data_IF_801156656121
#
_entry.id   IF_801156656121
#
_cell.length_a   1.000
_cell.length_b   1.000
_cell.length_c   1.000
_cell.angle_alpha   90.00
_cell.angle_beta   90.00
_cell.angle_gamma   90.00
#
_symmetry.space_group_name_H-M   'P 1'
#
loop_
_entity.id
_entity.type
_entity.pdbx_description
1 polymer ?
#
# COMPACT_ATOMS: atom_id res chain seq x y z
N UNK A 1 14.82 5.95 -20.05
CA UNK A 1 14.25 6.91 -18.98
C UNK A 1 12.83 7.34 -18.45
N UNK A 2 12.42 7.27 -20.01
CA UNK A 2 11.07 8.23 -19.67
C UNK A 2 9.78 7.63 -18.95
N UNK A 3 10.06 6.18 -18.93
CA UNK A 3 8.97 5.48 -18.21
C UNK A 3 9.22 5.23 -16.59
N UNK A 4 10.23 5.47 -16.28
CA UNK A 4 11.10 5.21 -14.98
C UNK A 4 10.13 6.01 -13.74
N UNK A 5 9.50 7.24 -13.83
CA UNK A 5 8.63 7.51 -12.96
C UNK A 5 7.24 6.58 -12.88
N UNK A 6 6.49 6.32 -14.19
CA UNK A 6 5.31 5.68 -13.91
C UNK A 6 5.25 4.18 -13.74
N UNK A 7 6.94 3.13 -13.67
CA UNK A 7 7.23 2.18 -13.25
C UNK A 7 7.58 2.16 -11.58
N UNK A 8 7.99 2.59 -11.36
CA UNK A 8 8.19 3.58 -9.87
C UNK A 8 7.27 3.53 -9.15
N UNK A 9 6.28 4.34 -9.70
CA UNK A 9 4.66 4.70 -9.05
C UNK A 9 4.07 2.84 -8.91
N UNK A 10 3.82 2.36 -10.06
CA UNK A 10 2.93 1.34 -10.21
C UNK A 10 3.57 0.10 -8.86
N UNK A 11 4.97 -0.15 -8.95
CA UNK A 11 5.75 -0.75 -8.36
C UNK A 11 5.63 -0.36 -6.63
N UNK A 12 5.71 0.85 -6.44
CA UNK A 12 4.96 1.37 -4.87
C UNK A 12 4.02 1.37 -4.79
N UNK A 13 2.85 1.66 -5.53
CA UNK A 13 1.24 1.55 -5.18
C UNK A 13 0.92 -0.16 -4.99
N UNK A 14 1.84 -1.23 -5.75
CA UNK A 14 1.81 -3.17 -5.26
C UNK A 14 2.34 -3.21 -3.99
N UNK A 15 3.40 -2.18 -3.60
CA UNK A 15 4.17 -2.62 -2.48
C UNK A 15 3.46 -2.08 -1.05
N UNK A 16 3.25 -0.64 -1.31
CA UNK A 16 2.14 0.10 -0.95
C UNK A 16 0.57 -0.73 -0.10
N UNK A 17 0.19 -1.68 -1.47
CA UNK A 17 -1.12 -2.32 -0.81
C UNK A 17 -1.14 -3.33 -0.02
N UNK A 18 0.55 -4.24 -0.51
CA UNK A 18 0.87 -5.57 0.15
C UNK A 18 1.15 -5.05 1.76
N UNK A 19 1.99 -3.72 1.63
CA UNK A 19 2.21 -3.34 3.15
C UNK A 19 0.62 -3.55 3.92
N UNK A 20 -0.09 -2.77 3.49
CA UNK A 20 -1.32 -2.45 3.90
C UNK A 20 -1.83 -3.52 4.38
N UNK A 21 -2.03 -4.78 3.36
CA UNK A 21 -2.27 -5.95 3.79
C UNK A 21 -1.24 -7.24 4.98
N UNK A 22 -0.74 -6.54 5.13
CA UNK A 22 0.30 -7.12 5.89
C UNK A 22 -0.34 -6.51 7.24
N UNK A 23 -0.14 -5.42 7.27
CA UNK A 23 -0.28 -4.63 8.54
C UNK A 23 -1.81 -5.03 9.25
N UNK A 24 -2.76 -5.38 8.08
CA UNK A 24 -4.20 -6.09 8.49
C UNK A 24 -3.90 -7.43 9.09
N UNK A 25 -3.17 -8.15 8.71
CA UNK A 25 -2.65 -9.43 8.67
C UNK A 25 -2.10 -9.38 10.26
N UNK A 26 -1.92 -8.67 10.46
CA UNK A 26 -0.49 -8.77 11.73
C UNK A 26 0.79 -9.28 11.38
N UNK A 27 1.33 -8.82 10.15
CA UNK A 27 2.73 -9.58 9.97
C UNK A 27 3.75 -8.69 10.18
N UNK A 28 3.95 -8.67 11.31
CA UNK A 28 4.91 -8.04 11.74
C UNK A 28 6.06 -8.26 12.04
N UNK A 29 7.46 -8.06 11.77
CA UNK A 29 7.46 -6.28 11.49
C UNK A 29 7.85 -5.79 9.96
N UNK A 30 7.10 -6.99 8.65
CA UNK A 30 7.12 -6.82 7.53
C UNK A 30 6.49 -5.80 6.79
N UNK A 31 5.50 -5.28 7.64
CA UNK A 31 4.04 -3.94 7.09
C UNK A 31 5.10 -3.07 7.79
N UNK A 32 5.97 -3.07 8.78
CA UNK A 32 6.52 -1.51 9.21
C UNK A 32 7.66 -1.27 7.54
N UNK A 33 8.21 -2.50 7.51
CA UNK A 33 9.54 -2.40 6.33
C UNK A 33 8.98 -2.00 4.93
N UNK A 34 7.84 -2.78 4.15
CA UNK A 34 7.09 -2.32 3.10
C UNK A 34 6.25 -0.98 3.02
N UNK A 35 5.85 -1.04 4.07
CA UNK A 35 5.09 0.65 4.14
C UNK A 35 6.53 1.67 3.61
N UNK A 36 7.30 1.67 4.18
CA UNK A 36 8.37 2.67 4.14
C UNK A 36 9.26 2.57 3.21
N UNK A 37 9.08 1.40 2.25
CA UNK A 37 9.70 1.02 1.14
C UNK A 37 9.15 2.16 0.12
N UNK A 38 7.33 1.30 0.07
CA UNK A 38 6.38 2.03 -0.53
C UNK A 38 6.91 2.96 -0.55
N UNK A 39 6.65 4.04 0.58
CA UNK A 39 6.62 5.61 0.89
C UNK A 39 8.01 6.54 0.00
N UNK A 40 9.55 5.74 0.33
CA UNK A 40 10.45 5.44 -0.78
C UNK A 40 10.70 5.90 -2.19
N UNK A 41 9.70 4.58 -2.38
CA UNK A 41 9.46 5.04 -4.09
C UNK A 41 8.73 5.45 -4.69
N UNK A 42 7.71 5.30 -3.98
CA UNK A 42 6.36 7.00 -4.50
C UNK A 42 7.14 8.27 -4.14
N UNK A 43 7.52 8.35 -3.51
CA UNK A 43 8.27 9.71 -3.15
C UNK A 43 9.24 9.82 -4.16
N UNK A 44 10.07 9.05 -4.34
CA UNK A 44 11.06 9.39 -5.27
C UNK A 44 10.20 9.14 -6.87
N UNK A 45 8.86 8.45 -7.11
CA UNK A 45 8.19 8.36 -8.51
C UNK A 45 7.74 10.06 -8.80
N UNK A 46 7.21 10.46 -8.05
CA UNK A 46 6.86 11.99 -7.84
C UNK A 46 7.62 12.75 -7.96
N UNK A 47 9.55 12.77 -7.18
CA UNK A 47 10.16 13.63 -7.87
C UNK A 47 10.87 13.51 -9.27
N UNK A 48 11.01 12.15 -9.83
CA UNK A 48 11.40 11.41 -10.86
C UNK A 48 10.22 11.99 -12.19
N UNK A 49 9.26 12.33 -11.73
CA UNK A 49 8.13 12.74 -12.73
C UNK A 49 8.38 14.47 -13.28
N UNK A 50 9.61 14.96 -12.32
CA UNK A 50 10.20 16.12 -12.71
C UNK A 50 11.20 16.20 -13.67
N UNK A 51 12.39 15.32 -13.10
CA UNK A 51 13.32 14.66 -13.76
C UNK A 51 13.83 13.46 -13.61
N UNK A 52 14.02 11.95 -14.18
CA UNK A 52 14.48 10.93 -13.40
C UNK A 52 15.88 11.16 -12.54
N UNK A 53 16.51 12.25 -13.23
CA UNK A 53 18.22 12.50 -12.43
C UNK A 53 17.88 12.79 -11.04
N UNK A 54 16.69 13.84 -10.43
CA UNK A 54 16.67 14.03 -9.10
C UNK A 54 16.44 13.41 -7.68
N UNK A 55 16.29 12.14 -8.17
CA UNK A 55 16.22 11.08 -7.19
C UNK A 55 17.18 10.83 -7.20
N UNK A 56 18.60 11.41 -7.86
CA UNK A 56 19.83 11.07 -6.93
C UNK A 56 20.89 11.83 -6.35
N UNK A 57 21.05 11.41 -5.11
CA UNK A 57 22.28 12.05 -4.31
C UNK A 57 23.54 12.41 -4.92
N UNK A 58 24.05 11.28 -5.17
CA UNK A 58 25.72 11.53 -5.87
C UNK A 58 25.17 10.55 -7.43
N UNK A 59 25.37 11.39 -8.99
CA UNK A 59 25.33 10.94 -9.99
C UNK A 59 26.94 10.16 -10.62
N UNK A 60 26.89 9.11 -11.18
CA UNK A 60 28.43 8.59 -11.58
C UNK A 60 29.51 9.98 -12.25
N UNK A 61 30.17 9.68 -12.16
CA UNK A 61 31.66 10.72 -12.25
C UNK A 61 31.53 10.83 -13.92
N UNK A 62 31.63 11.67 -14.78
CA UNK A 62 31.58 12.20 -16.17
C UNK A 62 33.26 11.03 -16.17
N UNK A 63 32.69 10.31 -17.91
CA UNK A 63 33.81 9.44 -18.47
C UNK A 63 34.39 10.30 -19.50
N UNK A 64 35.27 10.54 -19.50
CA UNK A 64 35.26 11.60 -21.22
C UNK A 64 35.26 10.57 -22.53
N UNK A 65 35.44 9.10 -22.23
CA UNK A 65 35.30 8.10 -23.11
C UNK A 65 34.12 8.28 -23.46
N UNK A 66 32.83 8.61 -23.02
CA UNK A 66 31.46 8.04 -23.06
C UNK A 66 31.25 9.67 -23.41
N UNK A 67 29.62 9.48 -24.28
CA UNK A 67 29.12 11.34 -24.81
C UNK A 67 28.09 11.29 -23.69
N UNK A 68 27.82 9.87 -23.52
CA UNK A 68 26.05 10.04 -22.48
C UNK A 68 26.20 9.47 -21.41
N UNK A 69 25.50 9.57 -20.47
CA UNK A 69 25.27 9.07 -19.42
C UNK A 69 24.10 8.11 -19.50
N UNK A 70 24.63 6.86 -19.04
CA UNK A 70 23.54 5.99 -19.31
C UNK A 70 22.55 4.95 -18.21
N UNK A 71 21.55 4.43 -18.48
CA UNK A 71 21.31 4.05 -17.26
C UNK A 71 21.75 2.53 -16.39
N UNK A 72 23.22 2.20 -17.26
CA UNK A 72 23.86 0.86 -16.46
C UNK A 72 24.94 1.47 -15.39
N UNK A 73 25.17 3.00 -16.21
CA UNK A 73 26.26 4.21 -15.10
C UNK A 73 25.16 4.27 -13.95
N UNK A 74 23.96 4.97 -13.62
CA UNK A 74 23.36 4.81 -13.00
C UNK A 74 22.86 3.62 -11.99
N UNK A 75 22.83 2.94 -12.47
CA UNK A 75 22.80 1.50 -11.46
C UNK A 75 23.71 0.92 -10.67
N UNK A 76 25.19 1.17 -11.99
CA UNK A 76 26.45 0.67 -11.11
C UNK A 76 26.80 1.83 -9.77
N UNK A 77 26.90 2.62 -10.34
CA UNK A 77 28.03 4.22 -9.63
C UNK A 77 26.97 5.27 -8.67
N UNK A 78 25.55 5.00 -9.62
CA UNK A 78 24.35 6.04 -8.87
C UNK A 78 23.91 5.72 -7.41
N UNK A 79 24.20 6.84 -6.74
CA UNK A 79 23.70 6.31 -5.21
C UNK A 79 21.93 7.82 -5.33
N UNK A 80 20.91 6.97 -5.15
CA UNK A 80 19.41 7.49 -4.48
C UNK A 80 19.72 8.06 -3.49
N UNK A 81 18.59 9.04 -2.74
CA UNK A 81 18.24 9.76 -2.02
C UNK A 81 17.76 8.69 -0.85
N UNK A 82 18.35 8.22 0.31
CA UNK A 82 17.53 8.01 1.65
C UNK A 82 16.29 8.47 1.99
N UNK A 83 15.72 7.57 2.69
CA UNK A 83 14.20 7.38 3.28
C UNK A 83 14.01 8.98 3.78
N UNK A 84 14.96 9.27 4.63
CA UNK A 84 15.39 10.55 5.65
C UNK A 84 15.42 11.77 4.87
N UNK A 85 16.13 11.73 3.35
CA UNK A 85 16.34 13.13 2.58
C UNK A 85 15.05 13.36 1.78
N UNK A 86 14.30 12.03 1.45
CA UNK A 86 13.25 12.82 0.74
C UNK A 86 12.04 13.21 0.66
N UNK A 87 11.81 13.87 2.00
CA UNK A 87 11.36 14.78 2.26
C UNK A 87 11.61 16.47 1.87
N UNK A 88 12.85 16.62 2.14
CA UNK A 88 13.76 17.87 1.73
C UNK A 88 13.91 18.04 -0.32
N UNK A 89 13.70 16.53 -0.46
CA UNK A 89 14.03 16.48 -1.75
C UNK A 89 12.66 16.88 -2.89
N UNK A 90 11.57 16.31 -2.15
CA UNK A 90 10.56 16.32 -2.36
C UNK A 90 9.99 17.84 -2.56
N UNK A 91 9.99 18.38 -1.70
CA UNK A 91 10.01 19.72 -1.41
C UNK A 91 10.91 20.67 -2.59
N UNK A 92 12.33 20.53 -2.50
CA UNK A 92 12.64 21.25 -3.34
C UNK A 92 12.83 21.27 -4.87
N UNK A 93 12.24 19.95 -5.05
CA UNK A 93 11.83 19.89 -6.89
C UNK A 93 10.35 20.04 -7.54
N UNK A 94 9.36 19.90 -6.16
CA UNK A 94 8.01 19.85 -6.33
C UNK A 94 7.59 21.40 -5.83
N UNK A 95 7.62 21.78 -5.12
CA UNK A 95 7.47 22.22 -3.67
C UNK A 95 6.20 21.66 -3.15
N UNK A 96 6.09 20.47 -3.05
CA UNK A 96 5.22 20.02 -2.01
C UNK A 96 5.99 19.38 -1.11
N UNK A 97 5.22 19.90 0.12
CA UNK A 97 5.33 19.53 2.19
C UNK A 97 4.72 18.37 2.65
N UNK A 98 5.27 17.84 3.20
CA UNK A 98 4.73 16.55 3.90
C UNK A 98 3.50 16.98 4.91
N UNK A 99 2.66 17.42 5.40
CA UNK A 99 2.08 17.91 6.40
C UNK A 99 2.25 17.28 7.64
N UNK A 100 2.54 15.82 7.85
CA UNK A 100 2.46 15.06 9.16
C UNK A 100 4.30 14.79 9.15
N UNK A 101 5.60 15.61 8.59
CA UNK A 101 6.86 15.14 8.86
C UNK A 101 7.41 14.69 10.08
N UNK A 102 6.65 14.71 11.24
CA UNK A 102 7.10 14.29 12.50
C UNK A 102 6.71 12.77 12.09
N UNK A 103 5.19 12.33 11.96
CA UNK A 103 5.32 11.18 11.72
C UNK A 103 5.68 10.31 10.72
N UNK A 104 6.63 10.97 9.60
CA UNK A 104 7.07 10.63 8.50
C UNK A 104 8.61 9.93 9.32
N UNK A 105 8.91 10.94 10.44
CA UNK A 105 10.09 10.83 10.15
C UNK A 105 10.38 9.51 11.89
N UNK A 106 9.41 9.64 12.39
CA UNK A 106 9.20 8.91 13.58
C UNK A 106 8.79 7.24 12.57
N UNK A 107 8.65 7.03 12.13
CA UNK A 107 7.65 5.87 10.85
C UNK A 107 9.47 5.28 10.25
N UNK A 108 9.99 6.09 9.88
CA UNK A 108 12.01 6.12 9.61
C UNK A 108 12.56 5.24 10.51
N UNK A 109 12.35 5.84 11.60
CA UNK A 109 13.42 5.36 13.17
C UNK A 109 12.75 4.18 12.89
N UNK A 110 11.45 3.74 13.15
CA UNK A 110 10.92 2.88 13.52
C UNK A 110 11.36 1.60 12.57
N UNK A 111 11.35 2.14 11.26
CA UNK A 111 11.41 0.83 10.26
C UNK A 111 13.33 0.61 10.51
N UNK A 112 13.94 1.85 10.73
CA UNK A 112 15.97 1.56 10.91
C UNK A 112 16.00 0.68 11.76
N UNK A 113 15.12 0.53 13.18
CA UNK A 113 15.49 -0.12 14.16
C UNK A 113 15.28 -1.71 13.46
N UNK A 114 14.15 -1.88 12.91
CA UNK A 114 13.83 -3.18 12.74
C UNK A 114 15.09 -3.39 11.68
N UNK A 115 15.02 -2.92 10.45
CA UNK A 115 16.33 -3.34 9.36
C UNK A 115 17.76 -3.70 9.97
N UNK A 116 18.33 -2.22 10.80
CA UNK A 116 19.34 -2.44 11.28
C UNK A 116 19.98 -3.37 12.55
N UNK A 117 18.95 -3.25 13.30
CA UNK A 117 19.03 -3.76 14.63
C UNK A 117 18.23 -5.55 15.24
N UNK A 118 17.09 -5.42 14.03
CA UNK A 118 16.26 -6.57 14.10
C UNK A 118 15.79 -6.37 15.24
N UNK A 119 15.20 -5.58 15.68
CA UNK A 119 14.43 -5.04 17.21
C UNK A 119 13.31 -3.96 16.60
N UNK A 120 12.31 -4.07 17.36
CA UNK A 120 11.01 -2.79 17.51
C UNK A 120 10.99 -2.58 18.63
N UNK A 121 11.02 -0.66 19.22
CA UNK A 121 10.62 -1.10 20.72
C UNK A 121 9.35 -0.52 20.90
N UNK A 122 8.83 -0.38 20.13
CA UNK A 122 7.63 -0.01 19.99
C UNK A 122 6.61 -1.52 19.91
N UNK A 123 5.32 -1.08 20.47
CA UNK A 123 4.26 -2.22 20.46
C UNK A 123 2.95 -1.90 19.14
N UNK A 124 2.18 -3.10 19.10
CA UNK A 124 1.41 -2.59 17.80
C UNK A 124 1.84 -2.02 16.11
N UNK A 125 2.86 -2.47 16.05
CA UNK A 125 3.61 -2.12 14.74
C UNK A 125 2.43 -2.04 13.51
N UNK A 126 1.57 -2.99 13.38
CA UNK A 126 0.58 -3.48 12.56
C UNK A 126 -0.49 -1.84 12.59
N UNK A 127 -1.15 -1.10 14.04
CA UNK A 127 -1.37 -0.06 14.07
C UNK A 127 -0.63 0.53 13.91
N UNK A 128 0.85 1.16 13.97
CA UNK A 128 1.31 1.95 13.73
C UNK A 128 1.44 2.37 12.10
N UNK A 129 1.64 1.24 11.74
CA UNK A 129 1.81 1.05 10.21
C UNK A 129 0.21 1.39 9.40
N UNK A 130 -0.44 1.28 10.13
CA UNK A 130 -2.41 1.51 9.28
C UNK A 130 -2.19 3.25 9.53
N UNK A 131 -1.84 3.75 10.68
CA UNK A 131 -1.44 4.86 11.01
C UNK A 131 -0.74 5.49 9.85
N UNK A 132 -0.15 5.59 9.98
CA UNK A 132 1.33 5.66 8.97
C UNK A 132 0.41 6.00 7.15
N UNK A 133 0.02 4.53 6.97
CA UNK A 133 -0.65 4.43 5.65
C UNK A 133 -1.64 5.22 5.58
N UNK A 134 -2.38 5.26 6.37
CA UNK A 134 -4.07 6.21 6.09
C UNK A 134 -3.92 7.59 6.56
N UNK A 135 -3.47 7.65 7.24
CA UNK A 135 -3.26 9.19 8.20
C UNK A 135 -2.30 9.97 6.87
N UNK A 136 -1.24 9.58 6.30
CA UNK A 136 0.22 10.29 5.65
C UNK A 136 0.07 9.94 4.60
N UNK A 137 0.84 9.05 4.49
CA UNK A 137 0.72 8.19 2.40
C UNK A 137 0.08 8.07 2.09
N UNK A 138 -1.43 7.67 2.18
CA UNK A 138 -1.94 7.66 1.26
C UNK A 138 -2.38 9.22 0.78
N UNK A 139 -2.88 9.91 2.03
CA UNK A 139 -3.51 11.33 1.33
C UNK A 139 -2.32 11.90 1.00
N UNK A 140 -1.05 11.70 0.84
CA UNK A 140 0.29 12.10 0.10
C UNK A 140 -0.17 11.93 -1.32
N UNK A 141 0.29 10.31 -1.62
CA UNK A 141 0.04 9.23 -3.11
C UNK A 141 -1.51 10.52 -3.79
N UNK A 142 -2.55 10.31 -3.16
CA UNK A 142 -3.50 11.04 -3.85
C UNK A 142 -3.22 12.52 -4.39
N UNK A 143 -2.66 13.30 -2.81
CA UNK A 143 -2.44 14.53 -3.55
C UNK A 143 -1.28 14.24 -4.89
N UNK A 144 -0.65 13.66 -5.16
CA UNK A 144 -0.12 13.11 -5.80
C UNK A 144 -0.71 13.46 -7.61
N UNK A 145 -1.74 12.61 -7.52
CA UNK A 145 -1.81 11.60 -8.51
C UNK A 145 -3.59 11.53 -8.65
N UNK A 146 -4.14 12.19 -7.47
CA UNK A 146 -5.40 12.22 -7.72
C UNK A 146 -6.49 10.66 -7.37
N UNK A 147 -5.28 9.72 -6.69
CA UNK A 147 -5.92 8.28 -6.41
C UNK A 147 -5.01 7.93 -5.39
N UNK A 148 -6.44 7.32 -4.47
CA UNK A 148 -6.00 6.55 -3.42
C UNK A 148 -5.41 4.89 -3.30
N UNK A 149 -4.65 4.46 -2.19
CA UNK A 149 -4.17 3.12 -2.49
C UNK A 149 -5.96 2.16 -1.67
N UNK A 150 -6.59 2.97 -1.45
CA UNK A 150 -7.64 2.71 -1.33
C UNK A 150 -8.97 1.68 -2.87
N UNK A 151 -8.88 3.14 -3.17
CA UNK A 151 -9.21 2.97 -4.63
C UNK A 151 -7.98 1.92 -5.93
N UNK A 152 -6.90 1.95 -5.50
CA UNK A 152 -6.67 0.76 -5.80
C UNK A 152 -6.63 -0.55 -5.65
N UNK A 153 -6.96 -0.80 -4.57
CA UNK A 153 -7.08 -1.95 -3.47
C UNK A 153 -8.60 -2.60 -4.15
N UNK A 154 -9.83 -1.60 -4.32
CA UNK A 154 -11.32 -1.87 -4.63
C UNK A 154 -11.24 -2.50 -6.14
N UNK A 155 -10.17 -1.94 -6.84
CA UNK A 155 -10.03 -2.22 -8.47
C UNK A 155 -9.31 -3.18 -9.14
N UNK A 156 -8.25 -3.56 -7.59
CA UNK A 156 -7.43 -4.77 -8.23
C UNK A 156 -8.57 -6.13 -7.81
N UNK A 157 -8.01 -6.34 -9.06
CA UNK A 157 -9.10 -8.15 -8.95
C UNK A 157 -8.74 -9.14 -8.14
N UNK A 158 -7.06 -8.85 -7.23
CA UNK A 158 -6.89 -10.28 -6.66
C UNK A 158 -7.19 -9.57 -4.98
N UNK A 159 -7.41 -8.16 -4.95
CA UNK A 159 -7.71 -7.78 -3.56
C UNK A 159 -9.15 -6.98 -3.83
N UNK A 160 -10.09 -7.00 -4.47
CA UNK A 160 -11.50 -6.13 -5.18
C UNK A 160 -12.18 -6.49 -3.48
N UNK A 161 -11.96 -8.02 -3.28
CA UNK A 161 -13.54 -8.14 -2.31
C UNK A 161 -12.91 -7.86 -0.98
N UNK A 162 -11.53 -7.72 -0.40
CA UNK A 162 -11.17 -6.83 1.08
C UNK A 162 -12.43 -5.87 1.37
N UNK A 163 -12.67 -4.55 0.18
CA UNK A 163 -13.28 -3.97 0.51
C UNK A 163 -14.98 -4.11 0.38
N UNK A 164 -15.29 -4.61 -0.33
CA UNK A 164 -17.23 -5.21 -0.15
C UNK A 164 -17.20 -6.33 0.73
N UNK A 165 -16.41 -7.27 1.16
CA UNK A 165 -16.76 -8.37 2.26
C UNK A 165 -16.63 -7.44 3.25
N UNK A 166 -16.69 -5.99 3.63
CA UNK A 166 -16.52 -5.35 4.78
C UNK A 166 -15.30 -5.46 5.78
N UNK A 167 -14.00 -6.51 5.49
CA UNK A 167 -12.69 -6.75 6.18
C UNK A 167 -12.34 -5.65 6.15
N UNK A 168 -11.51 -5.10 5.11
CA UNK A 168 -10.59 -4.03 5.65
C UNK A 168 -11.13 -2.57 6.91
N UNK A 169 -12.82 -2.74 6.66
CA UNK A 169 -13.28 -1.98 7.63
C UNK A 169 -13.39 -2.79 8.81
N UNK A 170 -13.81 -3.87 8.86
CA UNK A 170 -13.54 -4.40 10.21
C UNK A 170 -12.48 -4.83 10.73
N UNK A 171 -11.17 -4.75 10.60
CA UNK A 171 -9.83 -4.47 11.11
C UNK A 171 -9.30 -3.00 11.21
N UNK A 172 -9.92 -2.11 10.57
CA UNK A 172 -10.21 -0.32 11.32
C UNK A 172 -10.28 -0.29 12.33
N UNK A 173 -11.75 -1.33 12.61
CA UNK A 173 -12.30 -0.35 13.70
C UNK A 173 -11.66 -1.45 14.83
N UNK A 174 -11.50 -2.72 14.73
CA UNK A 174 -10.96 -3.53 15.55
C UNK A 174 -9.71 -2.97 16.25
N UNK A 175 -8.50 -2.12 15.25
CA UNK A 175 -7.12 -1.45 15.23
C UNK A 175 -7.93 -0.28 16.36
N UNK A 176 -8.78 0.13 16.62
CA UNK A 176 -9.50 1.54 17.49
C UNK A 176 -9.10 2.70 16.05
N UNK A 177 -8.71 2.26 14.68
CA UNK A 177 -8.91 3.32 13.66
C UNK A 177 -10.16 4.32 13.78
N UNK A 178 -9.91 5.53 13.58
CA UNK A 178 -11.17 6.17 12.99
C UNK A 178 -11.21 6.69 11.79
N UNK A 179 -12.59 5.74 11.59
CA UNK A 179 -12.78 5.78 9.78
C UNK A 179 -13.32 7.59 9.50
N UNK A 180 -12.97 7.99 9.29
CA UNK A 180 -13.12 9.90 8.56
C UNK A 180 -14.01 9.74 7.65
N UNK A 181 -14.44 10.93 7.03
CA UNK A 181 -15.49 11.06 5.93
C UNK A 181 -14.64 11.08 4.44
N UNK A 182 -13.23 11.09 4.25
CA UNK A 182 -12.44 11.06 3.63
C UNK A 182 -12.32 9.18 3.07
N UNK A 183 -12.27 8.81 4.29
CA UNK A 183 -12.10 6.94 3.95
C UNK A 183 -13.36 6.42 4.04
N UNK A 184 -14.60 6.85 4.95
CA UNK A 184 -16.13 6.59 4.49
C UNK A 184 -16.32 6.35 2.76
N UNK A 185 -16.20 7.65 2.34
CA UNK A 185 -15.93 7.88 0.48
C UNK A 185 -15.22 6.54 0.22
N UNK A 186 -14.36 6.22 0.59
CA UNK A 186 -13.47 5.40 -0.50
C UNK A 186 -14.00 4.18 -0.49
N UNK A 187 -13.98 3.99 0.60
CA UNK A 187 -15.00 2.30 1.11
C UNK A 187 -16.01 2.16 0.40
N UNK A 188 -17.00 3.15 0.73
CA UNK A 188 -18.43 3.32 0.27
C UNK A 188 -19.18 2.18 0.75
N UNK A 189 -20.86 2.86 0.97
CA UNK A 189 -21.99 2.14 2.10
C UNK A 189 -21.82 0.55 2.10
N UNK A 190 -21.76 0.18 0.78
CA UNK A 190 -21.50 -1.52 0.78
C UNK A 190 -20.24 -2.42 1.51
N UNK A 191 -19.52 -1.45 2.28
CA UNK A 191 -18.36 -1.84 3.04
C UNK A 191 -19.14 -2.12 4.39
N UNK A 192 -19.88 -0.67 4.73
CA UNK A 192 -20.42 -0.97 5.52
C UNK A 192 -21.65 -1.75 6.26
N UNK A 193 -22.37 -1.95 5.53
CA UNK A 193 -23.54 -2.69 5.09
C UNK A 193 -22.93 -4.29 5.82
N UNK A 194 -21.99 -4.68 4.60
CA UNK A 194 -20.83 -5.72 4.76
C UNK A 194 -20.61 -6.27 6.39
N UNK A 195 -19.75 -4.75 6.96
CA UNK A 195 -19.00 -4.38 8.37
C UNK A 195 -19.99 -5.33 9.63
N UNK A 196 -21.26 -4.40 9.14
CA UNK A 196 -22.62 -4.71 10.21
C UNK A 196 -23.18 -5.83 9.87
N UNK A 197 -23.24 -6.77 8.85
CA UNK A 197 -23.69 -7.75 8.63
C UNK A 197 -22.37 -9.12 9.83
N UNK A 198 -21.52 -8.82 9.22
CA UNK A 198 -20.50 -9.71 10.18
C UNK A 198 -20.81 -9.54 11.38
N UNK A 199 -20.96 -8.22 11.96
CA UNK A 199 -20.73 -8.09 13.67
C UNK A 199 -21.89 -8.44 13.79
N UNK A 200 -22.87 -8.37 13.30
CA UNK A 200 -24.41 -9.58 14.08
C UNK A 200 -24.06 -10.73 14.11
N UNK A 201 -23.49 -11.53 12.79
CA UNK A 201 -23.08 -12.62 13.04
C UNK A 201 -22.19 -13.33 14.05
N UNK A 202 -21.05 -12.42 14.14
CA UNK A 202 -20.21 -12.74 15.20
C UNK A 202 -20.79 -12.00 16.72
N UNK A 203 -22.13 -11.87 17.02
CA UNK A 203 -22.82 -11.84 17.83
C UNK A 203 -23.33 -12.32 18.25
N UNK A 204 -24.53 -13.23 17.20
CA UNK A 204 -25.30 -14.34 17.08
C UNK A 204 -24.38 -15.92 17.73
N UNK A 205 -25.02 -15.73 19.32
CA UNK A 205 -24.42 -17.13 19.96
C UNK A 205 -24.71 -18.15 19.06
N UNK A 206 -25.82 -18.54 18.76
CA UNK A 206 -26.25 -19.63 17.75
C UNK A 206 -25.36 -20.06 16.13
N UNK A 207 -25.10 -18.52 15.59
CA UNK A 207 -23.98 -18.50 14.68
C UNK A 207 -22.87 -19.07 15.16
N UNK A 208 -22.29 -18.69 15.89
CA UNK A 208 -20.73 -18.84 16.73
C UNK A 208 -21.06 -20.22 16.81
N UNK A 209 -21.85 -20.69 17.77
CA UNK A 209 -22.23 -22.36 18.29
C UNK A 209 -22.28 -23.47 16.61
N UNK A 210 -22.54 -22.99 15.80
CA UNK A 210 -22.46 -23.54 14.36
C UNK A 210 -21.16 -23.75 13.81
N UNK A 211 -20.65 -22.52 13.83
CA UNK A 211 -19.17 -22.81 13.21
C UNK A 211 -17.90 -23.21 13.74
N UNK A 212 -18.45 -22.88 15.59
CA UNK A 212 -17.24 -23.88 16.11
C UNK A 212 -17.53 -25.33 16.01
N UNK A 213 -18.70 -25.86 15.60
CA UNK A 213 -19.07 -26.98 15.90
C UNK A 213 -18.68 -27.88 14.83
N UNK A 214 -17.96 -27.25 13.77
CA UNK A 214 -17.48 -27.94 12.55
C UNK A 214 -16.36 -28.43 12.07
N UNK A 215 -15.78 -29.79 11.96
CA UNK A 215 -14.90 -30.08 11.84
C UNK A 215 -14.31 -29.28 10.39
N UNK A 216 -12.69 -29.46 10.40
CA UNK A 216 -11.76 -29.05 9.36
C UNK A 216 -12.40 -29.67 8.29
N UNK A 217 -13.16 -30.55 7.98
CA UNK A 217 -13.96 -31.07 6.40
C UNK A 217 -14.73 -30.29 5.83
N UNK A 218 -15.84 -30.13 7.12
CA UNK A 218 -17.03 -29.54 6.74
C UNK A 218 -16.53 -28.01 6.52
N UNK A 219 -16.09 -27.19 7.19
CA UNK A 219 -15.55 -25.81 6.99
C UNK A 219 -14.39 -25.59 5.66
N UNK A 220 -14.17 -26.77 4.96
CA UNK A 220 -13.43 -26.93 3.86
C UNK A 220 -14.44 -26.97 2.51
N UNK A 221 -15.48 -28.31 2.89
CA UNK A 221 -16.62 -27.93 2.12
C UNK A 221 -17.35 -26.85 1.88
N UNK A 222 -17.62 -25.89 3.09
CA UNK A 222 -18.28 -24.65 3.32
C UNK A 222 -17.24 -24.01 2.24
N UNK A 223 -16.01 -24.12 2.82
CA UNK A 223 -15.08 -23.00 1.54
C UNK A 223 -14.91 -23.37 -0.04
N UNK A 224 -15.20 -24.49 -0.08
CA UNK A 224 -15.12 -25.35 -1.28
C UNK A 224 -16.70 -24.94 -2.01
N UNK A 225 -17.82 -24.84 -0.78
CA UNK A 225 -18.95 -24.50 -2.04
C UNK A 225 -19.06 -23.26 -2.06
N UNK A 226 -18.36 -22.42 -2.05
CA UNK A 226 -17.92 -20.92 -2.56
C UNK A 226 -17.27 -21.05 -3.63
N UNK A 227 -16.41 -22.37 -4.05
CA UNK A 227 -15.66 -22.13 -4.98
C UNK A 227 -16.91 -22.21 -6.44
N UNK A 228 -16.79 -20.87 -7.07
CA UNK A 228 -17.65 -20.36 -8.30
C UNK A 228 -16.42 -21.19 -9.72
N UNK A 229 -17.06 -22.26 -10.25
CA UNK A 229 -16.53 -22.95 -11.43
C UNK A 229 -17.11 -22.56 -12.43
N UNK A 230 -15.90 -22.26 -13.33
CA UNK A 230 -17.21 -21.71 -14.86
C UNK A 230 -17.21 -20.67 -15.50
N UNK A 231 -18.29 -20.04 -14.83
CA UNK A 231 -18.94 -18.94 -14.94
C UNK A 231 -18.29 -17.39 -15.47
N UNK A 232 -16.74 -16.89 -15.30
CA UNK A 232 -16.60 -16.64 -15.00
C UNK A 232 -14.81 -15.85 -15.54
N UNK A 233 -14.51 -16.64 -16.54
CA UNK A 233 -13.43 -16.72 -17.43
C UNK A 233 -13.66 -15.13 -18.00
N UNK A 234 -15.00 -14.91 -18.80
CA UNK A 234 -14.80 -13.60 -19.53
C UNK A 234 -15.24 -12.39 -18.66
N UNK A 235 -15.87 -12.36 -17.56
CA UNK A 235 -15.62 -11.13 -16.13
C UNK A 235 -14.03 -11.26 -15.80
N UNK A 236 -13.43 -12.41 -15.67
CA UNK A 236 -11.95 -12.29 -15.04
C UNK A 236 -11.23 -11.80 -16.39
N UNK A 237 -11.17 -11.95 -17.27
CA UNK A 237 -10.43 -11.09 -18.68
C UNK A 237 -10.48 -9.87 -18.78
N UNK A 238 -12.04 -9.65 -18.40
CA UNK A 238 -12.61 -8.19 -18.31
C UNK A 238 -12.05 -7.28 -17.53
N UNK A 239 -12.16 -7.78 -16.17
CA UNK A 239 -11.24 -7.31 -14.95
C UNK A 239 -9.79 -7.21 -14.66
N UNK A 240 -9.24 -7.87 -15.45
CA UNK A 240 -7.95 -7.96 -16.04
C UNK A 240 -7.18 -6.93 -16.96
N UNK A 241 -8.22 -6.53 -17.85
CA UNK A 241 -8.65 -5.72 -18.55
C UNK A 241 -8.46 -4.44 -18.32
N UNK A 242 -9.56 -3.85 -17.35
CA UNK A 242 -9.76 -2.40 -16.87
C UNK A 242 -8.93 -2.77 -15.16
N UNK A 243 -8.39 -3.78 -14.84
CA UNK A 243 -7.13 -3.56 -13.61
C UNK A 243 -5.87 -2.89 -15.24
N UNK A 244 -5.71 -3.56 -15.97
CA UNK A 244 -4.48 -2.68 -17.34
C UNK A 244 -4.81 -1.20 -17.54
N UNK A 245 -5.92 -0.83 -17.89
CA UNK A 245 -6.09 0.58 -18.26
C UNK A 245 -6.05 1.43 -16.93
N UNK A 246 -6.45 0.87 -15.90
CA UNK A 246 -6.46 1.60 -14.37
C UNK A 246 -4.97 1.98 -14.17
N UNK A 247 -4.27 1.12 -14.16
CA UNK A 247 -2.70 1.16 -13.70
C UNK A 247 -2.17 2.03 -15.03
N UNK A 248 -2.77 2.24 -16.27
CA UNK A 248 -2.21 2.92 -17.14
C UNK A 248 -2.70 4.27 -17.09
N UNK A 249 -3.66 4.53 -16.59
CA UNK A 249 -4.92 5.91 -16.18
C UNK A 249 -3.92 6.45 -14.96
N UNK A 250 -3.12 5.63 -14.07
CA UNK A 250 -2.52 6.35 -12.92
C UNK A 250 -1.13 6.96 -14.32
#
# INVERSE_FOLDING_TARGET
MKDVPKNMRRIGMLLFRSALFEAIDNRTPMCVVHAAHAAEILLKARIAQEHPLLIFSKLPKSNPSKNNLTLIDLLEDGRTFSYEELPEQLWATTGIKINKINQYKEFGKLRNQVIHFSMANAKNLDKLTLNYSLELLDPLVESFWGRSVVEFIARDPSTSNYISSGILEAHLLDNSFTIDQRLRHLLGDGSQEAYERMRVIAQDEAGRNFYESLTPDELEQISQGSTLYDDDYDELIENQKNWKTFLDSF
#
